data_IF_757756136260
#
_entry.id   IF_757756136260
#
_cell.length_a   1.000
_cell.length_b   1.000
_cell.length_c   1.000
_cell.angle_alpha   90.00
_cell.angle_beta   90.00
_cell.angle_gamma   90.00
#
_symmetry.space_group_name_H-M   'P 1'
#
loop_
_entity.id
_entity.type
_entity.pdbx_description
1 polymer ?
#
# COMPACT_ATOMS: atom_id res chain seq x y z
N UNK A 1 -27.23 -26.63 -48.30
CA UNK A 1 -26.34 -25.56 -47.43
C UNK A 1 -26.46 -24.95 -46.38
N UNK A 2 -27.09 -25.10 -45.20
CA UNK A 2 -26.99 -25.03 -44.40
C UNK A 2 -26.34 -24.34 -42.92
N UNK A 3 -24.88 -25.43 -42.82
CA UNK A 3 -24.25 -25.75 -41.61
C UNK A 3 -24.01 -24.46 -41.80
N UNK A 4 -23.82 -23.11 -41.75
CA UNK A 4 -22.92 -22.21 -42.04
C UNK A 4 -23.54 -21.36 -40.32
N UNK A 5 -24.83 -20.67 -40.23
CA UNK A 5 -25.35 -20.08 -39.94
C UNK A 5 -25.53 -20.56 -38.39
N UNK A 6 -26.15 -21.81 -38.05
CA UNK A 6 -26.03 -22.52 -36.67
C UNK A 6 -25.00 -22.34 -35.99
N UNK A 7 -23.57 -22.63 -37.09
CA UNK A 7 -22.34 -22.71 -36.49
C UNK A 7 -22.11 -21.16 -35.89
N UNK A 8 -21.94 -20.08 -36.52
CA UNK A 8 -22.19 -18.93 -35.94
C UNK A 8 -23.03 -18.29 -34.54
N UNK A 9 -24.38 -18.64 -34.96
CA UNK A 9 -25.36 -18.53 -33.74
C UNK A 9 -24.59 -19.32 -32.42
N UNK A 10 -24.08 -20.69 -32.75
CA UNK A 10 -24.09 -20.76 -31.59
C UNK A 10 -22.51 -20.75 -30.67
N UNK A 11 -21.70 -20.14 -31.76
CA UNK A 11 -20.64 -19.29 -31.40
C UNK A 11 -21.05 -18.16 -30.59
N UNK A 12 -21.82 -17.87 -31.10
CA UNK A 12 -22.54 -15.64 -30.60
C UNK A 12 -22.70 -15.85 -29.32
N UNK A 13 -23.57 -17.50 -28.61
CA UNK A 13 -24.07 -17.96 -27.80
C UNK A 13 -22.89 -18.12 -26.52
N UNK A 14 -21.98 -18.81 -27.13
CA UNK A 14 -20.86 -19.17 -26.30
C UNK A 14 -20.11 -17.94 -26.01
N UNK A 15 -19.93 -17.02 -26.63
CA UNK A 15 -19.19 -16.01 -26.34
C UNK A 15 -19.91 -14.76 -25.28
N UNK A 16 -21.16 -14.66 -25.09
CA UNK A 16 -21.65 -14.04 -24.42
C UNK A 16 -21.79 -14.96 -23.48
N UNK A 17 -21.99 -15.73 -23.24
CA UNK A 17 -22.23 -16.68 -21.99
C UNK A 17 -20.32 -16.65 -21.20
N UNK A 18 -19.57 -16.37 -22.00
CA UNK A 18 -18.18 -16.36 -21.28
C UNK A 18 -18.34 -14.60 -20.95
N UNK A 19 -18.53 -13.77 -21.37
CA UNK A 19 -18.40 -12.93 -21.32
C UNK A 19 -19.29 -12.34 -19.85
N UNK A 20 -20.61 -12.73 -19.37
CA UNK A 20 -21.32 -12.89 -18.42
C UNK A 20 -20.22 -13.53 -17.64
N UNK A 21 -19.72 -14.85 -17.62
CA UNK A 21 -18.76 -15.09 -16.82
C UNK A 21 -17.92 -14.69 -16.00
N UNK A 22 -17.20 -14.08 -16.97
CA UNK A 22 -16.25 -12.95 -16.78
C UNK A 22 -16.85 -11.62 -16.10
N UNK A 23 -18.00 -10.83 -16.11
CA UNK A 23 -18.20 -10.19 -15.49
C UNK A 23 -18.38 -10.56 -13.67
N UNK A 24 -19.42 -11.64 -13.92
CA UNK A 24 -20.17 -12.47 -12.66
C UNK A 24 -18.34 -12.35 -11.38
N UNK A 25 -17.52 -13.33 -12.25
CA UNK A 25 -15.95 -13.37 -11.85
C UNK A 25 -15.72 -11.87 -10.82
N UNK A 26 -15.39 -10.92 -11.94
CA UNK A 26 -14.76 -9.73 -11.66
C UNK A 26 -15.62 -9.18 -10.73
N UNK A 27 -16.86 -9.06 -10.74
CA UNK A 27 -17.30 -8.36 -9.37
C UNK A 27 -17.71 -9.14 -8.49
N UNK A 28 -17.32 -10.50 -8.32
CA UNK A 28 -17.47 -11.78 -7.21
C UNK A 28 -15.91 -11.40 -6.53
N UNK A 29 -14.64 -11.04 -7.23
CA UNK A 29 -13.45 -10.44 -7.18
C UNK A 29 -13.43 -9.42 -6.39
N UNK A 30 -13.97 -8.12 -6.78
CA UNK A 30 -14.31 -7.22 -6.33
C UNK A 30 -14.79 -7.34 -4.89
N UNK A 31 -16.09 -7.05 -4.88
CA UNK A 31 -17.27 -8.24 -3.34
C UNK A 31 -15.80 -8.44 -2.16
N UNK A 32 -15.16 -9.02 -2.70
CA UNK A 32 -14.14 -9.68 -1.92
C UNK A 32 -13.07 -9.39 -1.15
N UNK A 33 -12.41 -8.67 -2.22
CA UNK A 33 -11.72 -7.14 -2.06
C UNK A 33 -11.58 -6.52 -0.54
N UNK A 34 -12.94 -5.75 -1.81
CA UNK A 34 -13.72 -5.02 0.01
C UNK A 34 -13.87 -5.55 1.27
N UNK A 35 -14.80 -6.73 1.22
CA UNK A 35 -14.48 -7.72 2.38
C UNK A 35 -13.55 -7.61 3.61
N UNK A 36 -12.65 -8.14 3.11
CA UNK A 36 -11.23 -8.46 3.69
C UNK A 36 -10.94 -6.78 3.92
N UNK A 37 -10.89 -6.01 3.09
CA UNK A 37 -10.66 -4.83 3.74
C UNK A 37 -11.33 -4.12 4.92
N UNK A 38 -12.74 -4.31 4.62
CA UNK A 38 -13.44 -3.81 5.32
C UNK A 38 -13.43 -4.30 7.15
N UNK A 39 -13.28 -5.81 6.99
CA UNK A 39 -13.17 -6.49 7.98
C UNK A 39 -11.80 -5.99 8.88
N UNK A 40 -10.71 -5.62 8.54
CA UNK A 40 -9.70 -5.47 8.74
C UNK A 40 -9.51 -4.00 9.73
N UNK A 41 -10.27 -2.90 8.65
CA UNK A 41 -10.53 -1.42 9.22
C UNK A 41 -11.39 -1.76 10.22
N UNK A 42 -12.37 -2.40 10.39
CA UNK A 42 -13.41 -2.54 11.60
C UNK A 42 -12.76 -3.03 12.66
N UNK A 43 -12.09 -4.27 12.96
CA UNK A 43 -11.83 -4.90 13.59
C UNK A 43 -10.77 -4.30 14.27
N UNK A 44 -9.80 -3.21 13.64
CA UNK A 44 -8.76 -2.10 13.78
C UNK A 44 -9.03 -1.23 14.79
N UNK A 45 -10.20 -0.33 14.09
CA UNK A 45 -10.96 0.73 14.53
C UNK A 45 -11.27 0.32 16.21
N UNK A 46 -12.14 -0.76 16.15
CA UNK A 46 -12.48 -1.69 17.07
C UNK A 46 -11.64 -1.30 18.35
N UNK A 47 -10.65 -2.19 18.28
CA UNK A 47 -9.20 -1.97 19.11
C UNK A 47 -8.88 -1.02 19.59
N UNK A 48 -8.39 -0.29 18.57
CA UNK A 48 -8.16 1.11 18.70
C UNK A 48 -8.83 1.97 19.49
N UNK A 49 -10.10 1.82 19.54
CA UNK A 49 -10.84 3.08 19.53
C UNK A 49 -10.30 3.85 21.07
N UNK A 50 -10.50 2.79 22.09
CA UNK A 50 -10.25 3.73 23.23
C UNK A 50 -8.93 4.67 23.49
N UNK A 51 -8.36 4.58 22.45
CA UNK A 51 -6.54 5.21 22.27
C UNK A 51 -7.29 6.45 21.35
N UNK A 52 -7.80 6.08 20.21
CA UNK A 52 -8.39 7.32 19.33
C UNK A 52 -9.32 8.05 20.03
N UNK A 53 -10.04 7.12 20.62
CA UNK A 53 -11.32 8.16 21.58
C UNK A 53 -10.60 9.56 21.92
N UNK A 54 -9.57 8.41 23.19
CA UNK A 54 -8.88 9.66 24.11
C UNK A 54 -8.40 10.30 23.08
N UNK A 55 -7.27 10.54 22.31
CA UNK A 55 -6.46 11.38 21.45
C UNK A 55 -7.53 12.59 20.80
N UNK A 56 -8.76 12.44 20.34
CA UNK A 56 -9.66 13.15 20.02
C UNK A 56 -10.16 14.10 21.34
N UNK A 57 -10.32 13.32 22.59
CA UNK A 57 -10.68 14.11 24.23
C UNK A 57 -9.28 15.25 23.96
N UNK A 58 -8.57 14.99 23.84
CA UNK A 58 -7.32 15.45 24.09
C UNK A 58 -6.77 16.50 22.94
N UNK A 59 -7.50 17.13 21.77
CA UNK A 59 -7.62 17.70 20.71
C UNK A 59 -6.31 17.34 19.92
N UNK A 60 -6.45 15.75 19.62
CA UNK A 60 -5.06 15.48 19.23
C UNK A 60 -5.91 14.93 17.72
N UNK A 61 -5.11 15.48 16.56
CA UNK A 61 -5.76 15.07 15.15
C UNK A 61 -5.28 14.20 14.30
N UNK A 62 -5.76 13.49 13.25
CA UNK A 62 -5.11 12.24 12.55
C UNK A 62 -3.92 13.08 11.79
N UNK A 63 -4.01 14.34 11.58
CA UNK A 63 -2.40 14.96 10.62
C UNK A 63 -1.67 14.95 11.81
N UNK A 64 -1.69 15.37 12.79
CA UNK A 64 -0.69 15.73 13.74
C UNK A 64 -0.17 14.43 14.11
N UNK A 65 -0.46 13.09 14.13
CA UNK A 65 -0.18 11.98 14.54
C UNK A 65 0.94 11.84 12.58
N UNK A 66 0.57 11.84 11.84
CA UNK A 66 1.25 11.79 10.70
C UNK A 66 2.04 12.88 10.62
N UNK A 67 2.25 14.39 10.82
CA UNK A 67 3.32 14.92 11.04
C UNK A 67 3.99 14.34 12.23
N UNK A 68 3.79 13.99 13.32
CA UNK A 68 4.80 13.46 14.08
C UNK A 68 5.60 12.39 13.85
N UNK A 69 4.94 10.98 12.62
CA UNK A 69 5.44 10.31 12.47
C UNK A 69 6.52 10.49 11.10
N UNK A 70 6.08 11.52 10.29
CA UNK A 70 7.62 12.07 9.59
C UNK A 70 8.47 12.89 10.49
N UNK A 71 8.49 12.96 11.64
CA UNK A 71 9.10 13.83 12.53
C UNK A 71 10.28 12.72 13.07
N UNK A 72 9.52 11.68 13.36
CA UNK A 72 10.03 10.47 13.30
C UNK A 72 11.16 9.94 12.88
N UNK A 73 10.72 9.99 11.64
CA UNK A 73 11.51 9.47 10.09
C UNK A 73 12.44 10.39 9.96
N UNK A 74 12.61 11.75 10.45
CA UNK A 74 13.71 12.81 9.86
C UNK A 74 14.44 12.37 11.25
N UNK A 75 14.10 12.18 12.47
CA UNK A 75 14.81 11.94 13.77
C UNK A 75 15.60 10.29 13.25
N UNK A 76 15.51 9.44 13.21
CA UNK A 76 15.85 8.42 12.49
C UNK A 76 16.63 8.95 11.77
N UNK A 77 17.34 9.63 10.58
CA UNK A 77 17.69 9.57 9.55
C UNK A 77 18.70 10.68 9.75
N UNK A 78 18.58 11.62 11.15
CA UNK A 78 19.19 12.49 11.90
C UNK A 78 20.20 11.98 12.56
N UNK A 79 19.65 10.80 13.33
CA UNK A 79 20.64 9.69 14.34
C UNK A 79 21.49 8.61 13.37
N UNK A 80 21.08 8.73 12.20
CA UNK A 80 22.40 7.88 11.36
C UNK A 80 23.50 8.46 11.51
N UNK A 81 22.98 10.07 11.17
CA UNK A 81 24.61 11.01 10.23
C UNK A 81 25.12 11.07 11.45
N UNK A 82 24.17 11.01 12.52
CA UNK A 82 25.18 11.56 13.64
C UNK A 82 25.76 10.29 14.63
N UNK A 83 25.54 9.00 14.20
CA UNK A 83 25.87 7.92 14.61
C UNK A 83 25.87 7.25 16.13
N UNK A 84 24.59 7.66 16.24
CA UNK A 84 23.72 6.69 17.19
C UNK A 84 23.76 5.19 16.61
N UNK A 85 23.38 4.33 17.82
CA UNK A 85 23.56 2.78 17.39
C UNK A 85 22.22 2.68 16.78
N UNK A 86 22.40 1.43 15.29
CA UNK A 86 20.88 1.14 15.23
C UNK A 86 19.89 0.71 15.58
N UNK A 87 20.21 -0.15 16.96
CA UNK A 87 18.96 -0.49 17.64
C UNK A 87 18.38 0.98 17.79
N UNK A 88 18.65 2.04 18.54
CA UNK A 88 18.07 3.15 18.48
C UNK A 88 16.87 3.32 17.46
N UNK A 89 17.81 3.78 16.36
CA UNK A 89 17.31 4.26 14.76
C UNK A 89 16.23 3.32 14.54
N UNK A 90 16.34 2.06 14.62
CA UNK A 90 14.93 1.44 14.31
C UNK A 90 14.18 1.39 15.47
N UNK A 91 14.19 1.26 16.99
CA UNK A 91 12.81 1.88 17.54
C UNK A 91 12.14 2.94 17.19
N UNK A 92 12.64 4.37 16.66
CA UNK A 92 12.09 5.04 15.83
C UNK A 92 11.69 5.25 15.13
N UNK A 93 12.06 4.28 14.03
CA UNK A 93 11.51 3.97 12.80
C UNK A 93 10.38 2.74 13.17
N UNK A 94 10.31 2.01 14.14
CA UNK A 94 9.54 1.16 14.43
C UNK A 94 8.07 2.32 14.91
N UNK A 95 8.54 2.85 15.95
CA UNK A 95 7.40 4.44 16.08
C UNK A 95 6.59 4.89 15.33
N UNK A 96 7.35 5.13 14.20
CA UNK A 96 6.62 5.98 12.88
C UNK A 96 5.99 5.02 12.66
N UNK A 97 6.42 3.62 12.34
CA UNK A 97 4.99 2.72 11.39
C UNK A 97 4.37 2.51 12.08
N UNK A 98 4.52 2.69 13.90
CA UNK A 98 3.01 2.18 14.69
C UNK A 98 1.91 3.34 14.70
N UNK A 99 2.71 5.12 14.07
CA UNK A 99 1.98 5.79 13.96
C UNK A 99 1.19 6.03 12.54
N UNK A 100 1.84 5.62 12.05
CA UNK A 100 1.14 5.14 10.77
C UNK A 100 -0.23 4.06 11.11
N UNK A 101 0.02 3.39 11.35
CA UNK A 101 -1.35 2.17 12.18
C UNK A 101 -2.36 2.92 13.02
N UNK A 102 -1.87 3.46 13.61
CA UNK A 102 -3.10 4.62 14.57
C UNK A 102 -3.88 5.93 13.81
N UNK A 103 -3.17 6.89 13.11
CA UNK A 103 -3.79 7.97 12.41
C UNK A 103 -4.96 7.86 11.59
N UNK A 104 -5.21 6.72 10.68
CA UNK A 104 -6.18 6.45 10.19
C UNK A 104 -7.63 6.08 10.80
N UNK A 105 -7.06 4.99 11.64
CA UNK A 105 -8.29 4.87 12.78
C UNK A 105 -8.40 5.92 13.59
N UNK A 106 -7.58 7.25 14.08
CA UNK A 106 -8.14 8.43 14.88
C UNK A 106 -8.93 9.07 13.76
N UNK A 107 -9.20 9.02 12.81
CA UNK A 107 -9.40 9.96 11.88
C UNK A 107 -10.84 9.53 11.70
N UNK A 108 -10.89 8.03 11.36
CA UNK A 108 -12.80 7.59 11.50
C UNK A 108 -12.95 7.31 12.67
N UNK A 109 -12.54 7.21 13.82
CA UNK A 109 -13.35 7.26 15.07
C UNK A 109 -13.59 8.60 15.27
N UNK A 110 -12.96 9.40 14.89
CA UNK A 110 -13.50 11.08 15.19
C UNK A 110 -14.05 11.85 14.30
N UNK A 111 -14.60 11.17 13.16
CA UNK A 111 -15.04 11.97 11.75
C UNK A 111 -14.14 12.73 11.20
N UNK A 112 -13.00 13.03 11.48
CA UNK A 112 -11.49 13.76 11.08
C UNK A 112 -11.06 12.93 9.56
N UNK A 113 -11.45 12.41 8.77
CA UNK A 113 -11.04 11.99 7.59
C UNK A 113 -10.77 13.12 6.59
N UNK A 114 -9.71 13.35 6.05
CA UNK A 114 -9.07 13.91 4.96
C UNK A 114 -8.29 13.49 3.48
N UNK A 115 -8.35 14.80 2.89
CA UNK A 115 -8.23 14.17 1.58
C UNK A 115 -6.53 14.23 1.64
N UNK A 116 -6.12 15.59 2.18
CA UNK A 116 -4.80 15.73 2.08
C UNK A 116 -4.16 14.79 3.72
N UNK A 117 -4.66 14.31 4.39
CA UNK A 117 -4.49 13.22 5.11
C UNK A 117 -4.39 11.65 4.41
N UNK A 118 -4.86 11.25 3.45
CA UNK A 118 -4.79 10.47 3.07
C UNK A 118 -3.57 10.15 2.19
N UNK A 119 -3.29 11.82 1.41
CA UNK A 119 -2.07 11.42 1.07
C UNK A 119 -1.27 12.02 1.53
N UNK A 120 -1.19 12.22 2.49
CA UNK A 120 0.23 12.23 3.40
C UNK A 120 0.73 10.92 4.01
N UNK A 121 -0.18 9.98 4.41
CA UNK A 121 -0.48 9.00 4.72
C UNK A 121 0.05 8.13 3.77
N UNK A 122 0.19 8.19 2.66
CA UNK A 122 0.75 7.36 1.45
C UNK A 122 2.28 7.85 1.25
N UNK A 123 2.79 9.43 1.16
CA UNK A 123 3.83 9.91 1.03
C UNK A 123 5.11 9.70 2.42
N UNK A 124 4.21 9.30 3.24
CA UNK A 124 5.20 9.21 4.88
C UNK A 124 5.49 7.29 4.36
N UNK A 125 4.86 6.61 4.20
CA UNK A 125 4.99 5.33 4.01
C UNK A 125 5.73 5.05 2.76
N UNK A 126 6.08 5.98 1.94
CA UNK A 126 6.97 5.93 0.94
C UNK A 126 8.48 6.52 1.18
N UNK A 127 8.40 7.34 1.94
CA UNK A 127 9.63 7.98 2.76
C UNK A 127 10.27 7.38 3.52
N UNK A 128 9.05 6.35 4.18
CA UNK A 128 9.63 5.28 5.43
C UNK A 128 9.96 4.29 5.26
N UNK A 129 9.68 3.56 3.89
CA UNK A 129 10.58 2.20 2.92
C UNK A 129 11.42 2.83 1.77
N UNK A 130 11.65 4.34 1.59
CA UNK A 130 12.50 4.30 0.96
C UNK A 130 13.93 4.21 1.82
N UNK A 131 13.70 4.96 3.30
CA UNK A 131 14.99 5.43 4.22
C UNK A 131 15.25 3.69 4.87
N UNK A 132 14.02 2.81 4.98
CA UNK A 132 14.38 1.50 4.94
C UNK A 132 15.08 0.67 4.31
N UNK A 133 14.73 0.81 2.67
CA UNK A 133 15.52 0.54 1.97
C UNK A 133 17.34 0.81 1.92
N UNK A 134 17.49 2.29 1.91
CA UNK A 134 18.66 2.65 2.27
C UNK A 134 19.99 2.07 3.57
N UNK A 135 18.86 2.09 4.57
CA UNK A 135 19.48 1.09 5.67
C UNK A 135 19.89 -0.10 4.90
N UNK A 136 18.90 -1.12 4.74
CA UNK A 136 19.08 -2.64 4.35
C UNK A 136 20.17 -2.84 3.12
N UNK A 137 20.25 -1.47 2.07
CA UNK A 137 21.69 -1.56 1.24
C UNK A 137 23.44 -1.04 2.22
N UNK A 138 23.36 -0.78 2.96
CA UNK A 138 24.22 0.21 3.44
C UNK A 138 24.81 -0.49 4.81
N UNK A 139 23.65 -1.82 5.35
CA UNK A 139 24.17 -2.82 5.92
C UNK A 139 24.68 -3.68 5.23
N UNK A 140 24.79 -4.03 4.04
CA UNK A 140 24.71 -5.20 2.97
C UNK A 140 23.47 -6.37 3.17
N UNK A 141 22.39 -5.92 3.74
CA UNK A 141 21.42 -7.34 3.86
C UNK A 141 20.99 -7.66 2.67
N UNK A 142 20.56 -6.39 1.38
CA UNK A 142 20.36 -6.02 0.41
C UNK A 142 21.02 -5.78 -0.50
N UNK A 143 21.43 -6.55 -1.91
CA UNK A 143 21.99 -5.89 -3.00
C UNK A 143 21.49 -5.04 -3.99
N UNK A 144 22.36 -3.76 -4.43
CA UNK A 144 21.53 -2.36 -4.99
C UNK A 144 20.81 -2.92 -6.00
N UNK A 145 20.75 -4.09 -6.74
CA UNK A 145 20.07 -4.43 -7.63
C UNK A 145 18.95 -4.93 -7.19
N UNK A 146 18.43 -5.95 -6.44
CA UNK A 146 17.71 -6.58 -5.41
C UNK A 146 16.49 -4.98 -5.22
N UNK A 147 17.52 -4.11 -4.57
CA UNK A 147 16.23 -2.72 -4.17
C UNK A 147 16.02 -2.10 -5.02
N UNK A 148 16.67 -1.64 -6.98
CA UNK A 148 16.50 -1.71 -8.02
C UNK A 148 15.35 -1.76 -8.41
N UNK A 149 15.46 -3.43 -8.40
CA UNK A 149 14.50 -4.07 -9.06
C UNK A 149 13.01 -3.76 -8.19
N UNK A 150 12.84 -3.74 -7.04
CA UNK A 150 11.65 -3.60 -5.82
C UNK A 150 10.81 -2.48 -6.75
N UNK A 151 12.27 -1.14 -6.49
CA UNK A 151 11.70 0.16 -6.55
C UNK A 151 10.91 0.53 -8.19
N UNK A 152 11.82 -0.25 -8.53
CA UNK A 152 11.34 0.05 -10.15
C UNK A 152 9.56 -0.18 -10.69
N UNK A 153 9.31 -1.95 -9.81
CA UNK A 153 7.96 -2.13 -9.69
C UNK A 153 7.44 -1.70 -9.00
N UNK A 154 7.35 -0.95 -7.96
CA UNK A 154 6.99 -0.26 -7.34
C UNK A 154 6.18 0.97 -7.61
N UNK A 155 7.39 1.84 -8.62
CA UNK A 155 7.39 3.08 -9.21
C UNK A 155 6.27 2.65 -10.51
N UNK A 156 6.15 1.51 -10.90
CA UNK A 156 5.24 1.19 -12.06
C UNK A 156 4.10 1.01 -11.76
N UNK A 157 4.01 0.55 -10.39
CA UNK A 157 2.57 0.64 -10.07
C UNK A 157 2.11 1.41 -9.68
N UNK A 158 2.42 2.84 -9.21
CA UNK A 158 1.98 3.84 -9.09
C UNK A 158 1.82 4.73 -10.27
N UNK A 159 2.77 4.46 -11.44
CA UNK A 159 2.18 4.98 -12.44
C UNK A 159 1.04 4.31 -12.97
N UNK A 160 0.77 3.19 -13.07
CA UNK A 160 -0.78 2.65 -12.91
C UNK A 160 -1.68 3.21 -12.76
N UNK A 161 -1.58 3.38 -11.62
CA UNK A 161 -2.55 3.67 -10.66
C UNK A 161 -2.82 5.27 -10.84
N UNK A 162 -1.95 5.86 -11.15
CA UNK A 162 -1.86 7.21 -11.05
C UNK A 162 -2.31 8.11 -12.52
N UNK A 163 -1.89 7.14 -13.63
CA UNK A 163 -1.52 7.89 -15.00
C UNK A 163 -3.24 8.63 -15.38
N UNK A 164 -4.34 7.82 -14.69
CA UNK A 164 -5.34 7.80 -15.60
C UNK A 164 -6.02 9.23 -15.03
N UNK A 165 -6.16 9.13 -13.62
CA UNK A 165 -5.71 10.37 -12.43
C UNK A 165 -4.76 11.86 -13.11
N UNK A 166 -4.09 11.69 -13.43
CA UNK A 166 -2.77 13.06 -13.75
C UNK A 166 -3.24 13.70 -14.97
N UNK A 167 -3.48 12.36 -16.27
CA UNK A 167 -4.03 12.88 -17.32
C UNK A 167 -5.66 13.68 -16.92
N UNK A 168 -6.58 13.06 -16.36
CA UNK A 168 -7.57 14.15 -16.21
C UNK A 168 -7.71 15.28 -15.82
N UNK A 169 -6.86 15.39 -14.41
CA UNK A 169 -6.55 16.26 -13.80
C UNK A 169 -6.08 17.22 -14.90
N UNK A 170 -5.20 16.92 -15.22
CA UNK A 170 -4.52 18.22 -16.22
C UNK A 170 -5.16 18.41 -17.54
N UNK A 171 -6.17 17.55 -17.92
CA UNK A 171 -6.72 18.58 -18.90
C UNK A 171 -7.75 19.47 -19.08
N UNK A 172 -7.39 20.04 -17.33
CA UNK A 172 -7.87 21.27 -17.02
C UNK A 172 -9.56 21.43 -16.82
N UNK A 173 -10.01 20.05 -15.90
CA UNK A 173 -11.41 20.09 -15.38
C UNK A 173 -11.77 21.19 -14.74
N UNK A 174 -13.27 21.45 -15.17
CA UNK A 174 -13.88 22.85 -14.20
C UNK A 174 -13.06 22.13 -12.49
N UNK A 175 -13.74 23.11 -11.73
CA UNK A 175 -12.95 23.16 -10.14
C UNK A 175 -13.70 21.68 -9.38
N UNK A 176 -14.92 22.28 -9.79
CA UNK A 176 -16.20 21.35 -9.17
C UNK A 176 -16.36 19.56 -9.61
N UNK A 177 -15.64 19.15 -10.90
CA UNK A 177 -15.73 17.75 -11.32
C UNK A 177 -14.47 17.98 -11.00
N UNK A 178 -12.85 18.60 -10.61
CA UNK A 178 -11.12 18.25 -9.97
C UNK A 178 -11.64 17.63 -8.79
N UNK A 179 -12.67 18.74 -7.94
CA UNK A 179 -12.78 17.86 -6.39
C UNK A 179 -13.57 17.09 -6.72
N UNK A 180 -14.20 16.31 -7.31
CA UNK A 180 -15.01 14.84 -7.58
C UNK A 180 -14.34 13.66 -8.08
N UNK A 181 -13.27 14.74 -8.71
CA UNK A 181 -12.05 13.18 -9.43
C UNK A 181 -11.35 12.67 -8.37
N UNK A 182 -10.79 14.02 -7.27
CA UNK A 182 -9.66 13.82 -6.86
C UNK A 182 -10.41 12.74 -5.48
N UNK A 183 -11.41 13.18 -5.08
CA UNK A 183 -12.39 12.76 -4.04
C UNK A 183 -12.24 11.22 -4.47
N UNK A 184 -12.84 10.71 -5.35
CA UNK A 184 -13.27 9.66 -5.52
C UNK A 184 -12.05 8.75 -6.36
N UNK A 185 -10.98 9.69 -6.81
CA UNK A 185 -9.32 8.86 -6.54
C UNK A 185 -8.76 8.46 -5.31
N UNK A 186 -9.25 9.20 -3.91
CA UNK A 186 -8.54 9.23 -3.07
C UNK A 186 -8.59 7.91 -2.15
N UNK A 187 -10.46 8.23 -2.60
CA UNK A 187 -11.18 6.95 -1.60
C UNK A 187 -11.51 5.09 -2.00
N UNK A 188 -11.17 5.67 -3.22
CA UNK A 188 -11.49 3.94 -4.44
C UNK A 188 -10.07 3.53 -4.96
N UNK A 189 -9.54 3.98 -5.45
CA UNK A 189 -8.17 4.16 -6.11
C UNK A 189 -7.00 3.64 -5.43
N UNK A 190 -6.87 4.35 -4.42
CA UNK A 190 -5.71 4.40 -3.48
C UNK A 190 -6.11 3.01 -2.48
N UNK A 191 -7.10 2.45 -2.35
CA UNK A 191 -7.21 0.90 -1.78
C UNK A 191 -6.34 0.03 -2.10
N UNK A 192 -5.58 -0.83 -1.95
CA UNK A 192 -4.79 -1.75 -2.20
C UNK A 192 -5.76 -3.12 -2.01
N UNK A 193 -5.63 -3.91 -3.15
CA UNK A 193 -6.16 -5.32 -3.24
C UNK A 193 -5.76 -6.13 -2.76
N UNK A 194 -6.09 -7.70 -2.21
CA UNK A 194 -5.93 -8.36 -1.74
C UNK A 194 -4.18 -8.92 -1.86
N UNK A 195 -4.22 -9.12 -3.71
CA UNK A 195 -2.50 -9.66 -3.72
C UNK A 195 -1.72 -8.00 -3.38
N UNK A 196 -2.27 -7.07 -3.60
CA UNK A 196 -1.40 -5.57 -2.77
C UNK A 196 -0.94 -5.38 -1.38
N UNK A 197 -2.15 -6.21 -0.44
CA UNK A 197 -2.18 -6.68 0.76
C UNK A 197 -0.66 -7.73 1.26
N UNK A 198 -0.73 -8.52 0.13
CA UNK A 198 0.33 -9.97 0.40
C UNK A 198 1.54 -9.27 0.26
N UNK A 199 1.57 -8.74 -0.99
CA UNK A 199 2.89 -7.73 -1.53
C UNK A 199 3.56 -7.08 -0.39
N UNK A 200 2.94 -6.23 0.15
CA UNK A 200 2.84 -5.09 1.33
C UNK A 200 3.41 -5.69 2.90
N UNK A 201 2.41 -6.77 2.99
CA UNK A 201 2.69 -7.96 3.82
C UNK A 201 4.13 -8.61 4.00
N UNK A 202 4.67 -8.95 2.74
CA UNK A 202 5.89 -9.50 2.64
C UNK A 202 7.05 -8.72 2.23
N UNK A 203 6.76 -7.48 2.09
CA UNK A 203 7.61 -6.30 1.81
C UNK A 203 8.14 -6.32 3.33
N UNK A 204 7.01 -5.80 4.43
CA UNK A 204 7.44 -5.21 6.00
C UNK A 204 7.51 -5.83 6.72
N UNK A 205 7.26 -7.51 6.75
CA UNK A 205 8.29 -8.63 6.98
C UNK A 205 8.92 -8.62 6.78
N UNK A 206 9.22 -9.19 5.59
CA UNK A 206 10.88 -9.38 4.89
C UNK A 206 11.84 -7.99 6.17
N UNK A 207 11.02 -6.48 5.31
CA UNK A 207 12.18 -5.93 6.52
C UNK A 207 12.84 -5.90 7.72
N UNK A 208 11.47 -6.32 8.68
CA UNK A 208 11.45 -6.49 9.81
C UNK A 208 12.59 -7.44 10.09
N UNK A 209 12.35 -8.96 9.59
CA UNK A 209 13.35 -10.21 9.67
C UNK A 209 14.85 -9.75 9.56
N UNK A 210 15.07 -8.96 8.32
CA UNK A 210 16.22 -8.16 7.93
C UNK A 210 16.98 -7.27 8.92
N UNK A 211 16.01 -6.72 9.43
CA UNK A 211 16.36 -5.61 10.64
C UNK A 211 16.74 -6.61 11.91
N UNK A 212 15.99 -7.52 12.21
CA UNK A 212 16.00 -8.24 13.17
C UNK A 212 17.52 -9.04 12.94
N UNK A 213 17.89 -9.43 11.92
CA UNK A 213 19.25 -10.40 11.36
C UNK A 213 20.67 -9.17 12.14
N UNK A 214 20.49 -7.78 12.27
CA UNK A 214 21.36 -7.03 12.90
C UNK A 214 21.34 -6.80 14.42
N UNK A 215 20.23 -7.27 15.02
CA UNK A 215 20.13 -7.30 16.17
C UNK A 215 20.77 -8.57 16.97
N UNK A 216 20.37 -9.55 16.09
CA UNK A 216 20.82 -10.93 16.63
C UNK A 216 20.80 -11.92 15.33
N UNK A 217 22.35 -11.78 15.21
CA UNK A 217 22.76 -12.46 13.87
C UNK A 217 22.28 -14.00 13.57
N UNK A 218 21.15 -14.87 13.41
CA UNK A 218 20.51 -15.45 13.51
C UNK A 218 20.82 -15.97 12.32
N UNK A 219 21.30 -16.86 11.37
CA UNK A 219 20.96 -17.31 9.74
C UNK A 219 19.45 -17.51 9.34
N UNK A 220 18.67 -17.77 10.01
CA UNK A 220 17.32 -18.26 9.82
C UNK A 220 16.72 -16.85 10.07
N UNK A 221 17.18 -15.51 10.37
CA UNK A 221 16.21 -14.21 10.33
C UNK A 221 16.56 -13.70 8.82
N UNK A 222 17.73 -13.91 8.93
CA UNK A 222 18.54 -13.46 7.36
C UNK A 222 17.34 -14.37 6.02
N UNK A 223 17.37 -15.35 6.22
CA UNK A 223 16.64 -16.54 5.15
C UNK A 223 15.76 -16.41 5.00
N UNK A 224 14.90 -16.00 6.33
CA UNK A 224 13.33 -15.32 6.09
C UNK A 224 13.29 -14.17 5.68
N UNK A 225 13.65 -13.45 6.00
CA UNK A 225 13.92 -11.95 5.54
C UNK A 225 14.18 -11.63 4.10
N UNK A 226 14.89 -13.06 3.73
CA UNK A 226 15.60 -12.42 2.08
C UNK A 226 14.11 -13.36 1.29
N UNK A 227 13.82 -14.13 2.08
CA UNK A 227 12.50 -15.03 1.10
C UNK A 227 11.39 -14.50 0.96
N UNK A 228 11.16 -13.45 2.04
CA UNK A 228 10.11 -12.82 2.07
C UNK A 228 10.02 -11.53 1.06
N UNK A 229 11.31 -11.34 0.65
CA UNK A 229 11.28 -10.03 -0.41
C UNK A 229 11.71 -10.98 -1.64
N UNK A 230 11.99 -11.89 -1.97
CA UNK A 230 11.67 -12.94 -2.91
C UNK A 230 9.94 -13.18 -3.29
N UNK A 231 9.39 -13.61 -2.16
CA UNK A 231 8.13 -12.90 -2.33
C UNK A 231 7.28 -12.00 -2.71
N UNK A 232 7.59 -10.67 -2.24
CA UNK A 232 7.41 -9.35 -2.49
C UNK A 232 7.38 -9.15 -4.11
N UNK A 233 8.63 -9.43 -4.56
CA UNK A 233 8.83 -9.48 -6.03
C UNK A 233 8.00 -10.10 -7.03
N UNK A 234 7.55 -11.25 -6.76
CA UNK A 234 6.74 -11.71 -7.07
C UNK A 234 5.31 -11.21 -7.00
N UNK A 235 4.27 -11.07 -5.85
CA UNK A 235 3.55 -10.58 -5.48
C UNK A 235 3.12 -9.25 -6.05
N UNK A 236 4.41 -8.38 -6.36
CA UNK A 236 4.35 -6.85 -6.88
C UNK A 236 4.40 -7.30 -8.26
N UNK A 237 5.02 -8.24 -8.96
CA UNK A 237 4.65 -8.53 -10.58
C UNK A 237 3.32 -9.13 -10.51
N UNK A 238 2.37 -9.63 -9.77
CA UNK A 238 1.51 -9.95 -9.93
C UNK A 238 0.37 -9.12 -9.92
N UNK A 239 0.72 -7.92 -8.85
CA UNK A 239 -0.25 -7.02 -8.28
C UNK A 239 -0.27 -6.11 -9.86
N UNK A 240 1.02 -5.57 -10.17
CA UNK A 240 1.09 -4.71 -11.46
C UNK A 240 -0.04 -5.65 -12.79
N UNK A 241 0.31 -7.14 -13.04
CA UNK A 241 -0.71 -7.56 -13.95
C UNK A 241 -2.10 -7.01 -13.11
N UNK A 242 -2.62 -7.45 -12.21
CA UNK A 242 -3.81 -7.23 -11.76
C UNK A 242 -4.48 -5.48 -11.99
N UNK A 243 -3.60 -4.41 -11.65
CA UNK A 243 -3.81 -3.12 -11.65
C UNK A 243 -4.05 -2.30 -13.52
N UNK A 244 -3.17 -3.55 -13.87
CA UNK A 244 -3.04 -2.77 -15.17
C UNK A 244 -5.09 -3.58 -16.10
N UNK A 245 -5.15 -5.13 -15.43
CA UNK A 245 -6.58 -5.40 -16.35
C UNK A 245 -7.46 -4.91 -15.64
N UNK A 246 -7.51 -3.65 -14.29
CA UNK A 246 -8.09 -3.18 -14.25
C UNK A 246 -8.33 -1.41 -15.15
N UNK A 247 -7.43 -1.33 -15.75
CA UNK A 247 -7.23 -0.06 -16.26
C UNK A 247 -7.82 -0.37 -17.84
N UNK A 248 -7.61 -1.64 -18.32
CA UNK A 248 -8.25 -1.41 -19.32
C UNK A 248 -9.75 -2.06 -19.39
#
# INVERSE_FOLDING_TARGET
MEKPQIKETFKKIKEKGREERRKIKKLVIKRKDDFLTALEKNWRDWALKPLTVFFGRIGVSANQITYAGFLLIAAAIGMFFKGYSLSWQLIILVLAAVSDGIDGPTARNNNNVTILGTWLDHIRDGVLVAWASTLLYIYGLLSFQIITLIWTLQFLLIWITLKDFLIRYLKGLPAEDAEILVSHFSLDNLQASVIGRIQFFCWTVGYLFLFLSLINPEPILLAIGQSLIILEIIFASLNILESYQKSI
#
